data_IF_550246850330
#
_entry.id   IF_550246850330
#
_cell.length_a   1.000
_cell.length_b   1.000
_cell.length_c   1.000
_cell.angle_alpha   90.00
_cell.angle_beta   90.00
_cell.angle_gamma   90.00
#
_symmetry.space_group_name_H-M   'P 1'
#
loop_
_entity.id
_entity.type
_entity.pdbx_description
1 polymer ?
#
# COMPACT_ATOMS: atom_id res chain seq x y z
N UNK A 1 102.61 3.27 -10.87
CA UNK A 1 101.44 3.66 -10.49
C UNK A 1 100.29 4.58 -11.41
N UNK A 2 98.93 3.39 -11.31
CA UNK A 2 97.95 3.71 -11.86
C UNK A 2 97.12 3.19 -10.86
N UNK A 3 95.63 4.08 -11.16
CA UNK A 3 94.42 3.86 -10.04
C UNK A 3 93.68 3.47 -10.91
N UNK A 4 92.92 2.47 -10.23
CA UNK A 4 91.62 1.44 -10.47
C UNK A 4 90.41 2.54 -10.77
N UNK A 5 89.84 2.44 -11.56
CA UNK A 5 88.34 3.40 -11.10
C UNK A 5 87.07 2.09 -11.03
N UNK A 6 86.34 1.72 -10.49
CA UNK A 6 85.33 1.24 -9.79
C UNK A 6 84.12 1.66 -10.45
N UNK A 7 83.55 1.57 -11.34
CA UNK A 7 82.13 1.88 -11.94
C UNK A 7 81.09 1.08 -11.11
N UNK A 8 80.47 1.79 -10.36
CA UNK A 8 79.29 1.35 -9.98
C UNK A 8 78.13 1.52 -10.55
N UNK A 9 77.25 0.49 -10.72
CA UNK A 9 76.35 0.06 -11.54
C UNK A 9 75.26 0.32 -10.08
N UNK A 10 74.19 1.09 -10.82
CA UNK A 10 73.17 1.05 -10.02
C UNK A 10 71.67 0.56 -10.97
N UNK A 11 71.46 -0.16 -10.19
CA UNK A 11 70.26 -1.07 -10.53
C UNK A 11 68.90 -0.25 -9.73
N UNK A 12 68.00 0.49 -11.22
CA UNK A 12 66.83 1.11 -11.01
C UNK A 12 65.76 0.20 -11.33
N UNK A 13 65.05 -0.35 -9.97
CA UNK A 13 63.72 -1.13 -9.86
C UNK A 13 62.85 -0.14 -10.03
N UNK A 14 62.46 -0.09 -11.25
CA UNK A 14 61.07 0.46 -11.69
C UNK A 14 59.79 -0.32 -10.97
N UNK A 15 59.30 -0.10 -9.61
CA UNK A 15 58.23 -0.70 -9.26
C UNK A 15 56.60 -0.38 -10.07
N UNK A 16 56.29 -1.39 -10.60
CA UNK A 16 54.91 -0.88 -11.26
C UNK A 16 53.85 -0.88 -9.64
N UNK A 17 53.57 -0.26 -9.47
CA UNK A 17 52.37 0.27 -8.57
C UNK A 17 50.66 0.03 -9.18
N UNK A 18 50.08 -1.54 -9.50
CA UNK A 18 48.82 -1.36 -10.09
C UNK A 18 47.78 -0.47 -9.34
N UNK A 19 47.97 0.13 -9.20
CA UNK A 19 46.46 0.85 -8.34
C UNK A 19 45.00 0.16 -8.74
N UNK A 20 44.61 -0.58 -7.77
CA UNK A 20 43.17 -1.21 -7.93
C UNK A 20 42.22 0.06 -7.73
N UNK A 21 42.10 0.29 -8.71
CA UNK A 21 40.32 1.09 -8.98
C UNK A 21 39.13 0.28 -8.00
N UNK A 22 39.43 0.63 -6.62
CA UNK A 22 37.73 0.21 -6.19
C UNK A 22 37.00 1.02 -6.69
N UNK A 23 36.14 0.76 -8.16
CA UNK A 23 35.13 1.33 -8.02
C UNK A 23 34.26 1.31 -7.05
N UNK A 24 33.54 2.24 -6.54
CA UNK A 24 32.63 2.69 -5.30
C UNK A 24 31.14 1.66 -6.12
N UNK A 25 31.08 0.68 -4.91
CA UNK A 25 30.06 -0.38 -5.23
C UNK A 25 28.56 0.72 -4.87
N UNK A 26 28.12 1.63 -6.38
CA UNK A 26 26.53 2.15 -5.78
C UNK A 26 25.81 1.14 -5.36
N UNK A 27 25.46 1.92 -3.92
CA UNK A 27 24.39 1.52 -3.13
C UNK A 27 23.13 1.18 -3.69
N UNK A 28 22.61 -0.72 -3.89
CA UNK A 28 21.41 -0.81 -4.87
C UNK A 28 20.41 -0.27 -4.03
N UNK A 29 19.65 0.83 -4.29
CA UNK A 29 18.86 1.77 -3.45
C UNK A 29 17.42 0.47 -4.06
N UNK A 30 16.91 0.02 -3.02
CA UNK A 30 16.06 -1.00 -3.39
C UNK A 30 14.81 -0.02 -4.08
N UNK A 31 14.21 -0.90 -5.12
CA UNK A 31 13.07 -0.23 -5.83
C UNK A 31 12.19 0.01 -5.01
N UNK A 32 11.49 1.41 -5.43
CA UNK A 32 10.58 2.05 -4.21
C UNK A 32 8.83 1.46 -4.65
N UNK A 33 8.09 0.90 -3.71
CA UNK A 33 6.84 0.90 -4.64
C UNK A 33 6.02 1.66 -4.07
N UNK A 34 5.20 2.10 -4.38
CA UNK A 34 3.25 2.94 -3.80
C UNK A 34 2.81 2.02 -3.65
N UNK A 35 1.70 2.25 -2.83
CA UNK A 35 0.99 1.13 -2.47
C UNK A 35 -0.33 1.50 -1.41
N UNK A 36 -1.57 1.50 -2.10
CA UNK A 36 -2.71 1.52 -1.67
C UNK A 36 -2.25 0.95 0.35
N UNK A 37 -2.92 1.80 1.32
CA UNK A 37 -2.45 1.28 2.27
C UNK A 37 -3.22 0.15 3.12
N UNK A 38 -4.63 -0.57 2.31
CA UNK A 38 -5.18 -1.81 3.12
C UNK A 38 -4.33 -2.78 2.58
N UNK A 39 -2.79 -2.84 1.50
CA UNK A 39 -2.34 -3.53 1.22
C UNK A 39 -1.37 -4.00 2.54
N UNK A 40 -1.27 -2.72 3.62
CA UNK A 40 -0.13 -2.82 4.56
C UNK A 40 0.42 -4.54 5.03
N UNK A 41 -0.21 -4.99 5.60
CA UNK A 41 0.13 -6.07 6.31
C UNK A 41 0.19 -7.22 5.29
N UNK A 42 -0.58 -7.41 4.22
CA UNK A 42 -0.37 -8.25 3.31
C UNK A 42 0.72 -8.15 2.58
N UNK A 43 0.87 -6.96 2.00
CA UNK A 43 2.36 -7.16 1.21
C UNK A 43 3.47 -7.15 1.89
N UNK A 44 3.45 -6.41 2.88
CA UNK A 44 4.89 -6.79 4.12
C UNK A 44 5.01 -8.21 4.03
N UNK A 45 3.84 -9.20 4.23
CA UNK A 45 4.23 -10.65 3.93
C UNK A 45 4.69 -10.71 2.80
N UNK A 46 4.25 -10.35 1.73
CA UNK A 46 4.40 -11.11 0.52
C UNK A 46 5.81 -10.38 -0.20
N UNK A 47 5.70 -9.50 0.50
CA UNK A 47 7.00 -8.90 0.16
C UNK A 47 8.66 -9.48 1.09
N UNK A 48 8.59 -9.41 2.08
CA UNK A 48 9.12 -10.79 3.33
C UNK A 48 9.61 -12.14 2.51
N UNK A 49 8.34 -12.73 2.10
CA UNK A 49 8.62 -13.69 1.31
C UNK A 49 9.28 -14.30 0.07
N UNK A 50 8.63 -12.93 -0.50
CA UNK A 50 9.60 -12.75 -2.30
C UNK A 50 11.38 -12.54 -1.77
N UNK A 51 10.82 -11.84 -0.59
CA UNK A 51 13.26 -11.59 -0.29
C UNK A 51 13.89 -12.77 -0.03
N UNK A 52 12.87 -13.76 0.67
CA UNK A 52 13.14 -15.05 1.40
C UNK A 52 13.56 -16.22 0.27
N UNK A 53 12.66 -15.91 -0.72
CA UNK A 53 12.99 -16.54 -1.97
C UNK A 53 13.97 -16.02 -3.15
N UNK A 54 14.27 -15.18 -3.34
CA UNK A 54 14.84 -14.64 -4.31
C UNK A 54 15.86 -13.93 -4.09
N UNK A 55 16.17 -12.90 -2.83
CA UNK A 55 17.33 -12.39 -2.54
C UNK A 55 17.15 -11.03 -2.67
N UNK A 56 16.12 -10.90 -3.27
CA UNK A 56 15.50 -9.26 -3.56
C UNK A 56 14.75 -8.18 -2.99
N UNK A 57 14.92 -7.36 -2.47
CA UNK A 57 14.23 -6.35 -1.71
C UNK A 57 13.47 -5.46 -2.69
N UNK A 58 12.61 -4.84 -1.93
CA UNK A 58 11.26 -3.62 -2.74
C UNK A 58 11.28 -3.16 -1.35
N UNK A 59 11.36 -1.69 -1.13
CA UNK A 59 10.85 -0.50 -0.49
C UNK A 59 9.41 -0.27 -0.72
N UNK A 60 8.43 -0.67 0.04
CA UNK A 60 7.00 -0.30 -0.02
C UNK A 60 6.91 0.94 1.00
N UNK A 61 5.77 1.74 0.50
CA UNK A 61 5.41 3.41 0.73
C UNK A 61 4.21 3.16 1.04
N UNK A 62 3.38 3.16 1.97
CA UNK A 62 1.74 3.09 1.69
C UNK A 62 1.15 4.37 1.78
N UNK A 63 -0.19 4.45 1.17
CA UNK A 63 -0.49 5.88 1.30
C UNK A 63 -2.18 5.89 0.70
N UNK A 64 -2.52 7.08 0.04
CA UNK A 64 -3.93 6.83 -0.57
C UNK A 64 -3.53 6.76 -2.19
N UNK A 65 -4.36 5.99 -2.84
CA UNK A 65 -4.26 6.08 -4.01
C UNK A 65 -4.25 6.75 -4.75
N UNK A 66 -5.18 8.72 -4.49
CA UNK A 66 -4.95 9.57 -4.92
C UNK A 66 -3.82 10.35 -4.57
N UNK A 67 -3.42 10.51 -3.60
CA UNK A 67 -2.26 11.02 -3.69
C UNK A 67 -0.85 10.30 -4.25
N UNK A 68 -0.66 9.13 -4.06
CA UNK A 68 0.34 8.75 -5.15
C UNK A 68 0.04 9.03 -6.43
N UNK A 69 -0.75 8.77 -7.07
CA UNK A 69 -1.37 9.19 -8.24
C UNK A 69 -1.26 10.42 -8.55
N UNK A 70 -1.07 11.47 -8.09
CA UNK A 70 -0.90 12.55 -8.10
C UNK A 70 0.83 13.35 -7.72
N UNK A 71 1.31 12.41 -6.65
CA UNK A 71 2.74 12.35 -6.86
C UNK A 71 3.37 12.16 -7.83
N UNK A 72 3.12 10.81 -8.70
CA UNK A 72 3.60 9.96 -9.34
C UNK A 72 3.50 10.87 -10.60
N UNK A 73 2.47 11.92 -10.96
CA UNK A 73 2.40 12.64 -12.26
C UNK A 73 3.58 13.94 -12.04
N UNK A 74 4.06 14.28 -10.71
CA UNK A 74 4.49 15.29 -10.29
C UNK A 74 6.32 14.74 -10.10
N UNK A 75 6.53 12.97 -10.66
CA UNK A 75 7.81 12.89 -11.09
C UNK A 75 8.17 12.44 -9.57
N UNK A 76 7.44 12.06 -8.78
CA UNK A 76 8.19 11.41 -7.67
C UNK A 76 8.80 10.13 -8.26
N UNK A 77 9.75 9.22 -7.33
CA UNK A 77 10.84 8.67 -7.86
C UNK A 77 9.98 7.12 -7.43
N UNK A 78 8.86 6.90 -7.58
CA UNK A 78 8.18 5.23 -7.47
C UNK A 78 8.57 4.61 -8.61
N UNK A 79 8.98 3.33 -8.58
CA UNK A 79 9.14 2.43 -10.08
C UNK A 79 7.61 1.05 -10.05
N UNK A 80 7.03 1.15 -9.44
CA UNK A 80 5.67 0.53 -9.27
C UNK A 80 4.74 0.70 -8.45
N UNK A 81 3.35 1.15 -8.83
CA UNK A 81 2.53 1.46 -7.91
C UNK A 81 1.10 0.65 -8.05
N UNK A 82 0.93 0.64 -7.20
CA UNK A 82 -0.34 -0.88 -6.54
C UNK A 82 -1.46 0.21 -6.14
N UNK A 83 -2.79 0.56 -6.88
CA UNK A 83 -3.80 1.41 -6.63
C UNK A 83 -5.38 0.42 -6.19
N UNK A 84 -5.65 1.02 -5.03
CA UNK A 84 -6.94 0.39 -4.84
C UNK A 84 -7.88 0.46 -5.64
N UNK A 85 -8.12 1.61 -6.50
CA UNK A 85 -8.88 1.84 -7.50
C UNK A 85 -8.09 2.00 -8.90
N UNK A 86 -8.17 0.90 -9.80
CA UNK A 86 -7.83 0.92 -11.29
C UNK A 86 -7.77 2.48 -11.95
N UNK A 87 -8.87 2.90 -11.81
CA UNK A 87 -9.18 4.44 -12.38
C UNK A 87 -7.73 5.30 -12.09
N UNK A 88 -7.13 5.09 -11.53
CA UNK A 88 -5.84 6.05 -10.76
C UNK A 88 -5.05 5.05 -12.09
N UNK A 89 -4.94 4.19 -12.13
CA UNK A 89 -4.07 3.62 -13.23
C UNK A 89 -3.92 3.82 -14.55
N UNK A 90 -5.27 3.60 -14.67
CA UNK A 90 -5.55 4.44 -16.37
C UNK A 90 -4.91 5.73 -16.61
N UNK A 91 -5.37 6.47 -15.37
CA UNK A 91 -5.08 7.72 -15.36
C UNK A 91 -3.35 8.20 -16.01
N UNK A 92 -3.08 7.14 -15.37
CA UNK A 92 -1.19 7.20 -15.65
C UNK A 92 -1.00 6.67 -16.55
N UNK A 93 -1.61 5.51 -17.18
CA UNK A 93 -1.18 5.03 -18.22
C UNK A 93 -1.57 6.08 -19.56
N UNK A 94 -2.67 6.57 -19.73
CA UNK A 94 -2.83 7.82 -20.87
C UNK A 94 -2.17 9.10 -20.64
N UNK A 95 -1.65 9.16 -19.39
CA UNK A 95 -0.62 10.42 -19.15
C UNK A 95 0.87 10.14 -19.59
N UNK A 96 0.86 8.60 -20.05
CA UNK A 96 2.18 8.12 -20.29
C UNK A 96 3.65 7.97 -18.95
N UNK A 97 3.19 7.45 -18.13
CA UNK A 97 3.52 7.69 -17.28
C UNK A 97 4.20 5.65 -16.92
N UNK A 98 3.28 5.08 -17.28
CA UNK A 98 3.85 3.90 -17.25
C UNK A 98 3.91 2.74 -18.16
N UNK A 99 4.25 1.15 -18.26
CA UNK A 99 5.00 0.27 -19.08
C UNK A 99 3.89 0.12 -19.85
N UNK A 100 2.53 -0.02 -19.40
CA UNK A 100 1.51 -0.68 -19.47
C UNK A 100 -0.13 -0.35 -19.28
N UNK A 101 -0.83 -0.68 -19.36
CA UNK A 101 -2.40 -0.70 -18.57
C UNK A 101 -1.95 -1.35 -17.02
N UNK A 102 -1.44 -2.34 -17.28
CA UNK A 102 -1.02 -2.72 -15.52
C UNK A 102 -1.83 -4.01 -15.76
N UNK A 103 -2.04 -4.73 -14.41
CA UNK A 103 -2.96 -5.69 -14.27
C UNK A 103 -3.65 -6.23 -12.99
N UNK A 104 -5.02 -6.25 -12.69
CA UNK A 104 -5.62 -6.42 -11.82
C UNK A 104 -5.29 -7.45 -11.26
N UNK A 105 -5.29 -7.35 -9.84
CA UNK A 105 -4.20 -8.27 -9.05
C UNK A 105 -5.30 -8.39 -7.41
N UNK A 106 -6.32 -7.77 -7.57
CA UNK A 106 -6.93 -8.33 -6.22
C UNK A 106 -8.51 -7.54 -6.42
N UNK A 107 -9.74 -7.66 -5.72
CA UNK A 107 -11.09 -6.62 -5.40
C UNK A 107 -10.99 -6.71 -3.70
N UNK A 108 -10.87 -5.51 -3.17
CA UNK A 108 -11.28 -4.87 -1.65
C UNK A 108 -12.22 -4.83 -1.42
N UNK A 109 -12.68 -4.91 0.00
CA UNK A 109 -13.99 -4.98 0.85
C UNK A 109 -13.45 -4.07 1.69
N UNK A 110 -14.81 -3.45 2.39
CA UNK A 110 -14.94 -2.91 3.36
C UNK A 110 -16.01 -2.97 4.76
N UNK A 111 -15.87 -2.44 5.97
CA UNK A 111 -17.05 -3.02 6.68
C UNK A 111 -16.80 -2.01 7.74
N UNK A 112 -17.71 -2.14 8.94
CA UNK A 112 -17.76 -1.28 9.80
C UNK A 112 -16.81 -1.92 10.96
N UNK A 113 -16.02 -0.69 11.39
CA UNK A 113 -15.09 -1.60 12.81
C UNK A 113 -15.29 -0.97 13.98
N UNK A 114 -15.82 -1.07 15.06
CA UNK A 114 -16.07 -0.63 16.18
C UNK A 114 -14.88 -1.27 17.24
N UNK A 115 -14.24 -0.37 17.43
CA UNK A 115 -13.27 -0.32 18.95
C UNK A 115 -14.24 -1.21 20.64
N UNK A 116 -13.32 -2.12 20.96
CA UNK A 116 -14.15 -2.32 22.25
C UNK A 116 -14.17 -1.17 23.43
N UNK A 117 -14.82 -1.37 24.26
CA UNK A 117 -15.97 0.07 24.86
C UNK A 117 -16.52 0.69 24.54
N UNK A 118 -17.10 0.76 22.90
CA UNK A 118 -17.81 1.75 22.11
C UNK A 118 -19.27 1.47 22.22
N UNK A 119 -19.98 2.25 22.68
CA UNK A 119 -21.02 2.05 22.72
C UNK A 119 -22.22 1.41 21.19
N UNK A 120 -21.41 1.52 20.18
CA UNK A 120 -21.50 1.17 19.00
C UNK A 120 -21.84 -0.52 18.88
N UNK A 121 -22.50 -0.43 17.74
CA UNK A 121 -22.44 -2.43 17.39
C UNK A 121 -21.74 -2.70 16.53
N UNK A 122 -21.20 -2.97 15.63
CA UNK A 122 -20.42 -3.79 14.40
C UNK A 122 -21.86 -4.46 13.95
N UNK A 123 -22.52 -4.20 12.85
CA UNK A 123 -23.76 -4.80 11.82
C UNK A 123 -23.45 -4.29 10.56
N UNK A 124 -23.54 -5.36 9.83
CA UNK A 124 -23.55 -5.18 8.01
C UNK A 124 -24.44 -4.26 7.45
N UNK A 125 -25.85 -4.27 8.19
CA UNK A 125 -26.82 -3.22 7.58
C UNK A 125 -26.90 -1.71 8.00
N UNK A 126 -25.79 -1.54 9.56
CA UNK A 126 -25.41 -0.16 10.00
C UNK A 126 -26.75 0.34 10.62
N UNK A 127 -27.20 -0.41 10.89
CA UNK A 127 -28.57 -0.22 11.59
C UNK A 127 -28.46 0.31 13.19
N UNK A 128 -27.39 -0.14 13.64
CA UNK A 128 -26.92 0.39 15.03
C UNK A 128 -26.23 2.02 15.07
N UNK A 129 -25.69 1.99 14.24
CA UNK A 129 -24.91 3.27 13.14
C UNK A 129 -26.32 4.50 13.52
N UNK A 130 -27.12 3.74 12.63
CA UNK A 130 -28.24 4.68 12.28
C UNK A 130 -29.06 5.08 13.75
N UNK A 131 -29.21 4.22 14.59
CA UNK A 131 -29.84 4.42 15.75
C UNK A 131 -29.45 5.45 16.83
N UNK A 132 -27.69 5.62 16.36
CA UNK A 132 -26.18 6.09 17.42
C UNK A 132 -26.77 8.03 16.63
N UNK A 133 -26.80 7.39 15.70
CA UNK A 133 -27.11 9.00 15.04
C UNK A 133 -28.12 10.03 15.37
N UNK A 134 -29.55 9.03 15.18
CA UNK A 134 -30.68 9.50 15.73
C UNK A 134 -31.05 9.98 17.13
N UNK A 135 -30.70 8.85 18.02
CA UNK A 135 -30.39 8.90 19.93
C UNK A 135 -29.59 10.20 20.16
N UNK A 136 -28.26 10.77 19.29
CA UNK A 136 -27.17 10.93 19.47
C UNK A 136 -26.06 10.67 20.12
N UNK A 137 -26.16 9.25 20.22
CA UNK A 137 -25.07 8.68 20.97
C UNK A 137 -23.69 8.78 20.40
N UNK A 138 -23.96 8.99 18.73
CA UNK A 138 -22.91 8.78 17.89
C UNK A 138 -22.05 10.84 17.98
N UNK A 139 -21.13 10.52 18.16
CA UNK A 139 -19.85 11.84 18.25
C UNK A 139 -19.32 12.35 17.35
N UNK A 140 -18.48 10.60 16.97
CA UNK A 140 -17.10 10.88 16.33
C UNK A 140 -17.27 9.45 15.10
N UNK A 141 -16.86 9.63 13.50
CA UNK A 141 -16.67 8.21 13.21
C UNK A 141 -15.99 8.45 12.11
N UNK A 142 -14.83 7.56 12.20
CA UNK A 142 -13.61 7.67 11.04
C UNK A 142 -14.47 6.59 9.37
N UNK A 143 -14.12 7.82 8.20
CA UNK A 143 -13.42 6.90 7.06
C UNK A 143 -12.48 7.58 6.74
N UNK A 144 -12.02 7.23 5.66
CA UNK A 144 -10.40 7.95 4.70
C UNK A 144 -11.58 8.67 3.93
N UNK A 145 -10.23 9.75 3.61
CA UNK A 145 -11.34 10.95 2.67
C UNK A 145 -11.44 10.55 1.59
N UNK A 146 -12.45 10.44 1.16
CA UNK A 146 -13.60 10.41 -0.32
C UNK A 146 -12.92 11.26 -1.13
N UNK A 147 -11.92 12.01 -1.28
CA UNK A 147 -11.61 13.36 -1.85
C UNK A 147 -10.00 12.40 -2.64
N UNK A 148 -9.43 11.66 -2.38
CA UNK A 148 -8.42 11.27 -2.94
C UNK A 148 -8.10 9.47 -1.99
N UNK A 149 -9.06 9.10 -1.08
CA UNK A 149 -9.30 7.19 -1.05
C UNK A 149 -10.35 6.35 -1.71
N UNK A 150 -10.01 5.79 -2.03
CA UNK A 150 -11.01 4.80 -2.84
C UNK A 150 -11.50 4.66 -1.70
N UNK A 151 -10.94 3.61 -0.58
CA UNK A 151 -11.99 3.49 0.50
C UNK A 151 -13.08 4.40 1.26
N UNK A 152 -12.54 5.70 0.84
CA UNK A 152 -13.02 6.79 1.45
C UNK A 152 -14.66 6.49 0.47
N UNK A 153 -14.48 6.76 -0.41
CA UNK A 153 -15.28 6.89 -1.69
C UNK A 153 -16.01 5.53 -1.43
N UNK A 154 -15.77 4.38 -1.44
CA UNK A 154 -16.82 3.12 -0.69
C UNK A 154 -17.74 3.50 0.61
N UNK A 155 -16.63 4.19 1.30
CA UNK A 155 -17.69 4.50 2.47
C UNK A 155 -18.46 5.57 2.54
N UNK A 156 -18.97 6.44 1.66
CA UNK A 156 -19.43 7.45 1.29
C UNK A 156 -20.40 6.62 0.59
N UNK A 157 -20.53 5.74 -0.57
CA UNK A 157 -20.97 5.40 -1.13
C UNK A 157 -22.07 4.54 -0.11
N UNK A 158 -21.70 3.44 0.52
CA UNK A 158 -22.53 2.84 1.67
C UNK A 158 -22.85 3.21 2.38
N UNK A 159 -22.58 4.71 3.05
CA UNK A 159 -23.52 5.54 4.08
C UNK A 159 -24.61 6.37 3.41
N UNK A 160 -24.38 6.61 1.49
CA UNK A 160 -25.43 7.06 0.82
C UNK A 160 -26.34 6.39 0.95
N UNK A 161 -26.18 4.67 0.11
CA UNK A 161 -27.04 4.33 0.22
C UNK A 161 -27.85 3.52 1.33
N UNK A 162 -27.35 3.49 2.56
CA UNK A 162 -27.83 3.52 4.23
C UNK A 162 -29.10 4.72 4.32
N UNK A 163 -28.59 5.45 3.52
CA UNK A 163 -29.49 7.08 4.01
C UNK A 163 -28.82 7.86 5.22
N UNK A 164 -27.51 7.68 5.16
CA UNK A 164 -26.70 8.22 6.78
C UNK A 164 -26.15 9.28 6.48
N UNK A 165 -25.48 9.01 4.90
CA UNK A 165 -24.73 10.29 4.92
C UNK A 165 -24.87 11.63 5.41
N UNK A 166 -26.04 12.50 4.59
CA UNK A 166 -26.08 13.81 5.46
C UNK A 166 -26.17 14.27 6.63
N UNK A 167 -26.52 12.97 7.76
CA UNK A 167 -26.41 13.01 9.37
C UNK A 167 -25.03 13.03 9.66
N UNK A 168 -24.32 12.10 9.17
CA UNK A 168 -22.96 11.39 9.36
C UNK A 168 -21.94 12.72 9.56
N UNK A 169 -22.11 13.10 8.27
CA UNK A 169 -21.02 14.17 7.30
C UNK A 169 -20.59 15.35 8.93
N UNK A 170 -21.42 15.65 9.41
CA UNK A 170 -21.09 16.74 10.51
C UNK A 170 -20.09 15.58 12.14
N UNK A 171 -20.00 14.50 11.71
CA UNK A 171 -19.62 13.58 12.75
C UNK A 171 -18.66 13.08 12.14
N UNK A 172 -18.00 13.05 10.75
CA UNK A 172 -16.76 12.13 10.26
C UNK A 172 -14.98 13.28 10.69
N UNK A 173 -14.32 11.88 10.90
CA UNK A 173 -13.05 12.34 11.20
C UNK A 173 -12.95 11.25 9.62
N UNK A 174 -11.98 12.23 8.90
CA UNK A 174 -11.28 11.77 7.79
C UNK A 174 -9.94 11.04 8.25
N UNK A 175 -9.61 10.08 7.98
CA UNK A 175 -8.02 9.81 7.80
C UNK A 175 -7.65 9.81 6.25
N UNK A 176 -6.22 10.29 6.22
CA UNK A 176 -5.40 10.55 4.93
C UNK A 176 -5.68 9.23 4.09
N UNK A 177 -5.60 8.17 3.99
CA UNK A 177 -5.93 6.77 3.94
C UNK A 177 -6.50 5.97 4.89
N UNK A 178 -6.45 4.64 4.15
CA UNK A 178 -7.52 3.24 4.97
C UNK A 178 -6.59 3.07 6.11
N UNK A 179 -5.34 2.84 6.38
CA UNK A 179 -4.73 2.47 7.70
C UNK A 179 -4.55 3.49 8.63
N UNK A 180 -4.60 4.92 8.19
CA UNK A 180 -4.88 5.78 9.27
C UNK A 180 -6.23 5.66 10.08
N UNK A 181 -7.51 5.39 9.04
CA UNK A 181 -8.76 5.23 9.35
C UNK A 181 -9.14 4.65 9.83
N UNK A 182 -7.84 2.95 9.94
CA UNK A 182 -8.35 1.81 10.78
C UNK A 182 -7.56 2.48 12.27
N UNK A 183 -6.59 3.37 12.78
CA UNK A 183 -5.90 3.76 13.86
C UNK A 183 -6.94 4.28 14.61
N UNK A 184 -8.31 5.50 13.68
CA UNK A 184 -9.05 6.28 14.56
C UNK A 184 -10.20 5.92 14.90
N UNK A 185 -10.33 4.23 14.33
CA UNK A 185 -11.68 3.84 13.96
C UNK A 185 -11.30 2.16 15.64
N UNK A 186 -10.07 2.23 15.91
CA UNK A 186 -9.69 1.26 17.28
C UNK A 186 -9.15 1.74 18.16
N UNK A 187 -8.89 3.27 18.00
CA UNK A 187 -7.96 3.65 19.44
C UNK A 187 -9.14 4.56 20.38
N UNK A 188 -10.20 4.26 20.16
CA UNK A 188 -11.06 5.08 21.00
C UNK A 188 -11.12 6.43 20.85
N UNK A 189 -10.46 7.22 19.91
CA UNK A 189 -10.44 8.86 19.64
C UNK A 189 -12.21 8.50 18.43
N UNK A 190 -12.58 7.76 17.77
CA UNK A 190 -13.65 7.68 17.38
C UNK A 190 -14.64 6.27 17.67
N UNK A 191 -16.05 6.30 17.65
CA UNK A 191 -17.09 5.29 17.73
C UNK A 191 -16.75 4.12 17.30
N UNK A 192 -16.19 4.07 16.05
CA UNK A 192 -16.42 3.26 15.25
C UNK A 192 -15.78 3.95 13.70
N UNK A 193 -15.78 3.28 12.47
CA UNK A 193 -15.16 3.40 11.37
C UNK A 193 -15.61 2.74 10.15
N UNK A 194 -15.57 3.21 9.05
CA UNK A 194 -15.54 2.08 7.65
C UNK A 194 -14.03 1.93 7.22
N UNK A 195 -13.60 0.87 7.59
CA UNK A 195 -12.68 0.25 7.21
C UNK A 195 -12.33 -0.98 6.57
N UNK A 196 -10.91 -1.43 5.68
CA UNK A 196 -10.74 -2.16 4.31
C UNK A 196 -10.99 -3.86 5.42
N UNK A 197 -11.46 -4.39 4.94
CA UNK A 197 -11.31 -5.93 5.38
C UNK A 197 -10.14 -6.49 5.48
N UNK A 198 -9.22 -5.99 4.76
CA UNK A 198 -7.78 -6.78 5.02
C UNK A 198 -6.88 -5.99 6.11
N UNK A 199 -7.68 -4.90 6.77
CA UNK A 199 -7.01 -4.40 8.11
C UNK A 199 -7.37 -5.11 9.21
N UNK A 200 -8.53 -4.99 9.23
CA UNK A 200 -9.41 -5.99 10.21
C UNK A 200 -9.14 -7.48 10.33
N UNK A 201 -8.73 -7.91 9.42
CA UNK A 201 -7.92 -9.54 9.20
C UNK A 201 -6.59 -9.20 10.21
N UNK A 202 -6.22 -8.06 10.00
CA UNK A 202 -4.40 -8.22 10.80
C UNK A 202 -4.85 -8.72 12.47
N UNK A 203 -4.00 -9.53 12.90
CA UNK A 203 -3.67 -9.79 14.27
C UNK A 203 -4.39 -8.59 15.06
N UNK A 204 -2.80 -7.63 14.59
CA UNK A 204 -2.92 -6.24 15.57
C UNK A 204 -4.28 -5.51 15.43
N UNK A 205 -4.97 -5.71 14.74
CA UNK A 205 -6.24 -5.04 14.49
C UNK A 205 -7.50 -5.70 14.83
N UNK A 206 -7.74 -6.89 14.49
CA UNK A 206 -8.63 -7.74 14.70
C UNK A 206 -9.11 -7.70 16.31
N UNK A 207 -7.68 -8.09 17.68
CA UNK A 207 -7.84 -7.57 18.62
C UNK A 207 -8.49 -6.47 19.43
N UNK A 208 -8.26 -5.54 18.69
CA UNK A 208 -9.25 -4.53 18.96
C UNK A 208 -10.49 -3.86 18.80
N UNK A 209 -11.13 -4.75 18.11
CA UNK A 209 -12.95 -4.38 18.36
C UNK A 209 -13.57 -5.80 17.48
N UNK A 210 -14.90 -5.09 16.87
CA UNK A 210 -15.73 -5.83 16.01
C UNK A 210 -15.97 -5.62 14.88
N UNK A 211 -15.84 -6.34 14.13
CA UNK A 211 -16.05 -5.64 12.39
C UNK A 211 -17.05 -6.47 12.34
N UNK A 212 -17.36 -5.72 10.97
CA UNK A 212 -19.01 -6.50 10.30
C UNK A 212 -18.79 -5.74 8.67
N UNK A 213 -18.82 -6.72 7.85
CA UNK A 213 -18.22 -6.73 6.25
C UNK A 213 -19.96 -5.62 5.97
N UNK A 214 -19.92 -4.53 5.41
CA UNK A 214 -21.00 -3.98 4.49
C UNK A 214 -21.32 -4.78 3.42
N UNK A 215 -22.50 -4.91 2.52
CA UNK A 215 -22.72 -5.76 1.40
C UNK A 215 -22.20 -5.28 0.62
N UNK A 216 -21.82 -5.86 -0.74
CA UNK A 216 -20.79 -5.42 -2.21
C UNK A 216 -21.40 -4.76 -2.76
N UNK A 217 -23.15 -4.31 -2.83
CA UNK A 217 -23.74 -4.42 -3.97
C UNK A 217 -24.65 -2.18 -3.16
N UNK A 218 -23.92 -1.84 -1.73
CA UNK A 218 -23.80 -0.57 -1.42
C UNK A 218 -22.84 0.09 -1.87
N UNK A 219 -21.86 -0.46 -2.72
CA UNK A 219 -21.00 0.37 -3.02
C UNK A 219 -20.18 0.19 -4.81
N UNK A 220 -19.79 0.93 -5.22
CA UNK A 220 -18.94 0.54 -6.36
C UNK A 220 -17.45 -0.93 -6.06
N UNK A 221 -17.08 -1.58 -6.92
CA UNK A 221 -16.15 -2.68 -6.26
C UNK A 221 -14.73 -2.08 -6.47
N UNK A 222 -13.80 -2.17 -5.02
CA UNK A 222 -13.04 -1.86 -5.09
C UNK A 222 -12.03 -2.63 -6.05
N UNK A 223 -11.66 -2.57 -7.15
CA UNK A 223 -10.72 -3.38 -8.28
C UNK A 223 -9.42 -2.51 -8.44
N UNK A 224 -8.42 -3.72 -7.73
CA UNK A 224 -7.57 -3.05 -7.36
C UNK A 224 -6.28 -3.64 -8.56
N UNK A 225 -5.66 -2.59 -8.87
CA UNK A 225 -4.73 -2.42 -9.90
C UNK A 225 -3.03 -2.17 -10.08
N UNK A 226 -1.96 -2.65 -10.24
CA UNK A 226 -1.16 -2.81 -10.03
C UNK A 226 -0.25 -2.42 -11.68
N UNK A 227 0.58 -1.56 -11.51
CA UNK A 227 1.30 -1.55 -12.50
C UNK A 227 3.01 -0.70 -12.48
N UNK A 228 4.17 -1.32 -13.65
CA UNK A 228 5.20 -0.39 -13.39
C UNK A 228 5.17 0.55 -14.07
N UNK A 229 5.84 1.61 -13.31
CA UNK A 229 6.36 3.00 -13.79
C UNK A 229 7.63 2.74 -15.10
N UNK A 230 7.43 3.98 -15.59
CA UNK A 230 8.60 3.65 -16.78
C UNK A 230 10.38 3.59 -16.50
N UNK A 231 10.64 4.07 -15.51
CA UNK A 231 11.56 3.71 -14.90
C UNK A 231 11.50 2.56 -13.54
N UNK A 232 11.34 1.54 -14.28
CA UNK A 232 10.82 0.39 -13.05
C UNK A 232 12.23 -0.70 -13.49
N UNK A 233 13.27 -0.69 -12.44
CA UNK A 233 14.65 -1.64 -13.12
C UNK A 233 13.58 -3.35 -12.87
N UNK A 234 14.38 -3.93 -13.46
CA UNK A 234 14.16 -5.39 -14.15
C UNK A 234 14.04 -5.84 -12.63
N UNK A 235 14.64 -6.22 -11.93
CA UNK A 235 14.41 -6.82 -10.60
C UNK A 235 12.99 -6.40 -9.97
N UNK A 236 12.26 -5.29 -10.11
CA UNK A 236 11.32 -4.99 -9.57
C UNK A 236 9.82 -5.46 -10.34
N UNK A 237 10.19 -6.23 -12.11
CA UNK A 237 9.50 -6.65 -12.95
C UNK A 237 9.28 -8.24 -12.56
N UNK A 238 10.13 -8.80 -11.13
CA UNK A 238 10.42 -10.15 -10.59
C UNK A 238 9.42 -9.98 -9.71
N UNK A 239 8.98 -8.86 -8.52
CA UNK A 239 8.23 -8.72 -7.84
C UNK A 239 7.02 -8.49 -8.39
N UNK A 240 6.33 -7.76 -9.50
CA UNK A 240 5.40 -7.65 -10.15
C UNK A 240 4.84 -8.61 -10.53
N UNK A 241 5.07 -9.49 -11.59
CA UNK A 241 4.84 -10.92 -11.72
C UNK A 241 4.92 -11.64 -10.23
N UNK A 242 5.72 -11.80 -9.36
CA UNK A 242 5.14 -12.33 -7.70
C UNK A 242 4.13 -12.04 -7.28
N UNK A 243 3.62 -11.04 -6.96
CA UNK A 243 2.27 -10.48 -6.89
C UNK A 243 1.23 -11.80 -7.50
N UNK A 244 1.34 -12.22 -8.36
CA UNK A 244 0.13 -12.98 -9.29
C UNK A 244 0.43 -14.21 -8.45
N UNK A 245 1.75 -14.79 -8.06
CA UNK A 245 1.58 -16.12 -7.92
C UNK A 245 0.91 -17.17 -6.89
N UNK A 246 0.57 -18.11 -7.14
CA UNK A 246 -0.15 -18.90 -5.80
C UNK A 246 0.35 -18.53 -4.53
N UNK A 247 1.00 -18.44 -4.49
CA UNK A 247 2.16 -18.08 -3.14
C UNK A 247 1.83 -17.05 -2.56
N UNK A 248 1.72 -15.74 -3.71
CA UNK A 248 1.23 -14.46 -2.97
C UNK A 248 0.03 -14.15 -2.87
N UNK A 249 -0.67 -15.00 -3.78
CA UNK A 249 -2.28 -15.13 -3.51
C UNK A 249 -2.86 -15.52 -2.51
N UNK A 250 -2.48 -16.71 -1.68
CA UNK A 250 -2.90 -17.43 -0.81
C UNK A 250 -2.79 -16.46 0.27
N UNK A 251 -1.73 -15.45 0.57
CA UNK A 251 -1.55 -14.63 1.60
C UNK A 251 -2.51 -13.30 0.87
N UNK A 252 -3.33 -13.05 0.21
CA UNK A 252 -3.62 -11.54 -0.18
C UNK A 252 -5.10 -12.64 0.24
N UNK A 253 -5.77 -13.93 0.52
CA UNK A 253 -6.79 -14.31 0.36
C UNK A 253 -6.97 -14.28 1.91
N UNK A 254 -5.56 -14.79 2.31
CA UNK A 254 -5.71 -14.79 4.02
C UNK A 254 -6.33 -13.58 4.44
N UNK A 255 -5.84 -12.16 4.32
CA UNK A 255 -5.93 -11.09 4.62
C UNK A 255 -7.75 -10.72 4.02
N UNK A 256 -8.35 -11.15 3.33
CA UNK A 256 -9.46 -10.91 2.78
C UNK A 256 -9.65 -10.19 1.47
N UNK A 257 -8.86 -9.97 0.38
CA UNK A 257 -8.95 -9.88 -0.50
C UNK A 257 -9.33 -11.29 -1.23
N UNK A 258 -10.74 -10.56 -1.97
CA UNK A 258 -11.23 -11.56 -3.21
C UNK A 258 -10.14 -11.79 -4.45
N UNK A 259 -9.96 -12.47 -4.88
CA UNK A 259 -8.92 -12.67 -6.56
C UNK A 259 -9.85 -12.44 -7.46
N UNK A 260 -9.43 -11.87 -8.48
CA UNK A 260 -9.95 -11.78 -9.80
C UNK A 260 -9.97 -13.01 -10.62
N UNK A 261 -11.40 -13.19 -11.21
CA UNK A 261 -11.73 -13.91 -11.98
C UNK A 261 -10.34 -14.25 -13.47
N UNK A 262 -9.69 -15.71 -12.93
CA UNK A 262 -9.05 -15.60 -14.55
C UNK A 262 -9.48 -15.41 -16.15
N UNK A 263 -8.86 -14.66 -16.33
CA UNK A 263 -9.53 -13.83 -17.98
C UNK A 263 -8.43 -14.57 -19.13
#
# INVERSE_FOLDING_TARGET
MPQSRRRLIAWVATGLLAGAVLSPAAAQTNPTVAAASDLKFALEEVAAKFERETGNKVRLVFGSSGNFYSQILQGAPFQMYMSADEEFVFKLADAGKTVDRGRLYALGRIGIMVPIGSQLKADSELKDLAAALKDGRLQKFAIANPEHAPYGARAKEALQHAGLWDAIQPKLVLGENISQTAQFATSGSTQGGVIALSLAKAESVAKLGSFALIPNDWHEPLRQRMVLLKDAPPSLRAFYNYITTPAAQDIMVRYGFAMPAVQ
#
